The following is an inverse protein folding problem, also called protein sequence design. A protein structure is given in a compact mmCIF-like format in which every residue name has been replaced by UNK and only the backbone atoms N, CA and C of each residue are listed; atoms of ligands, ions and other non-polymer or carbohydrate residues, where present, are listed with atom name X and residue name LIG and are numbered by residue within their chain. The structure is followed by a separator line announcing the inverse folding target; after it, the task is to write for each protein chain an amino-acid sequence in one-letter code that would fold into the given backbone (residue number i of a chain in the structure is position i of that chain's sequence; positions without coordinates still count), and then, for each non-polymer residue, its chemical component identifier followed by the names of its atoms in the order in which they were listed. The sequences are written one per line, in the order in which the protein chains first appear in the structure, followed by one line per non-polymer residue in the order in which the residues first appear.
data_IF_388320298619
#
_entry.id   IF_388320298619
#
_cell.length_a   1.000
_cell.length_b   1.000
_cell.length_c   1.000
_cell.angle_alpha   90.00
_cell.angle_beta   90.00
_cell.angle_gamma   90.00
#
_symmetry.space_group_name_H-M   'P 1'
#
loop_
_entity.id
_entity.type
_entity.pdbx_description
1 polymer ?
#
# COMPACT_ATOMS: atom_id res chain seq x y z
N UNK A 1 -52.38 -33.56 18.06
CA UNK A 1 -51.86 -32.75 16.46
C UNK A 1 -51.53 -31.68 16.48
N UNK A 2 -52.61 -30.46 16.62
CA UNK A 2 -52.24 -29.29 16.36
C UNK A 2 -51.27 -28.42 17.68
N UNK A 3 -51.10 -28.96 18.68
CA UNK A 3 -50.18 -28.73 19.45
C UNK A 3 -48.37 -29.27 19.23
N UNK A 4 -48.67 -30.27 18.45
CA UNK A 4 -47.02 -31.20 17.78
C UNK A 4 -46.90 -30.37 16.63
N UNK A 5 -47.53 -29.57 15.87
CA UNK A 5 -47.27 -29.17 14.50
C UNK A 5 -47.14 -27.72 14.98
N UNK A 6 -47.52 -26.74 15.94
CA UNK A 6 -46.69 -25.63 16.46
C UNK A 6 -45.60 -25.51 16.80
N UNK A 7 -45.35 -26.57 17.35
CA UNK A 7 -44.11 -26.95 18.08
C UNK A 7 -43.31 -27.07 17.10
N UNK A 8 -43.12 -27.85 16.31
CA UNK A 8 -42.20 -28.41 14.88
C UNK A 8 -42.28 -26.99 13.97
N UNK A 9 -43.41 -25.93 14.05
CA UNK A 9 -43.12 -24.79 13.42
C UNK A 9 -42.20 -23.54 14.06
N UNK A 10 -42.08 -24.10 14.96
CA UNK A 10 -41.02 -22.74 16.44
C UNK A 10 -40.10 -23.61 16.04
N UNK A 11 -39.57 -24.67 15.76
CA UNK A 11 -38.38 -25.26 16.20
C UNK A 11 -37.59 -24.97 14.45
N UNK A 12 -38.55 -25.06 13.47
CA UNK A 12 -37.92 -24.45 12.11
C UNK A 12 -37.78 -23.21 11.84
N UNK A 13 -38.43 -22.59 12.76
CA UNK A 13 -37.82 -20.81 12.67
C UNK A 13 -36.35 -20.15 13.49
N UNK A 14 -35.87 -21.17 13.96
CA UNK A 14 -34.48 -21.09 14.84
C UNK A 14 -33.58 -21.29 13.62
N UNK A 15 -33.58 -21.94 12.51
CA UNK A 15 -32.39 -22.42 11.95
C UNK A 15 -32.19 -21.56 10.74
N UNK A 16 -32.72 -20.18 10.19
CA UNK A 16 -32.44 -19.42 9.46
C UNK A 16 -31.78 -18.17 9.69
N UNK A 17 -30.71 -17.97 10.28
CA UNK A 17 -30.01 -17.08 10.56
C UNK A 17 -29.22 -17.07 9.52
N UNK A 18 -29.12 -16.14 9.06
CA UNK A 18 -27.68 -16.03 7.77
C UNK A 18 -26.87 -15.95 8.59
N UNK A 19 -25.82 -16.85 8.35
CA UNK A 19 -24.71 -16.16 8.82
C UNK A 19 -23.90 -15.52 7.69
N UNK A 20 -23.65 -14.28 8.25
CA UNK A 20 -22.94 -13.27 7.71
C UNK A 20 -21.58 -13.50 8.31
N UNK A 21 -21.24 -14.72 7.68
CA UNK A 21 -19.87 -14.93 7.90
C UNK A 21 -18.83 -14.07 6.90
N UNK A 22 -18.96 -12.80 7.58
CA UNK A 22 -17.80 -11.92 6.91
C UNK A 22 -16.60 -12.85 6.74
N UNK A 23 -15.79 -13.57 6.02
CA UNK A 23 -14.91 -13.82 5.96
C UNK A 23 -13.63 -13.14 6.26
N UNK A 24 -12.69 -13.44 6.83
CA UNK A 24 -11.72 -12.15 7.41
C UNK A 24 -10.79 -12.47 5.81
N UNK A 25 -10.75 -11.84 5.21
CA UNK A 25 -10.16 -11.92 3.69
C UNK A 25 -8.97 -11.17 4.27
N UNK A 26 -8.03 -12.52 3.81
CA UNK A 26 -6.41 -12.91 4.11
C UNK A 26 -5.93 -11.03 3.23
N UNK A 27 -5.37 -10.71 4.48
CA UNK A 27 -4.50 -9.36 4.24
C UNK A 27 -3.90 -9.45 2.79
N UNK A 28 -3.94 -8.72 2.00
CA UNK A 28 -2.87 -8.66 0.49
C UNK A 28 -1.87 -7.52 0.85
N UNK A 29 -0.76 -7.91 0.27
CA UNK A 29 0.14 -6.83 0.09
C UNK A 29 0.44 -6.52 -1.01
N UNK A 30 0.49 -5.19 -1.62
CA UNK A 30 1.28 -4.82 -2.85
C UNK A 30 2.04 -4.20 -2.48
N UNK A 31 3.63 -5.18 -2.97
CA UNK A 31 4.54 -4.52 -2.81
C UNK A 31 5.15 -3.62 -4.30
N UNK A 32 5.51 -2.61 -3.88
CA UNK A 32 6.37 -1.86 -4.77
C UNK A 32 7.86 -1.57 -4.55
N UNK A 33 8.41 -2.30 -5.50
CA UNK A 33 9.99 -1.83 -6.00
C UNK A 33 10.13 -0.30 -6.38
N UNK A 34 11.04 0.49 -5.95
CA UNK A 34 11.38 2.18 -6.16
C UNK A 34 12.03 2.29 -6.39
N UNK A 35 12.47 3.34 -7.23
CA UNK A 35 13.33 4.13 -7.24
C UNK A 35 13.85 5.77 -6.28
N UNK A 36 14.23 6.01 -5.58
CA UNK A 36 13.94 7.60 -4.85
C UNK A 36 14.05 8.02 -5.70
N UNK A 37 14.64 9.19 -6.90
CA UNK A 37 14.30 9.84 -7.37
C UNK A 37 13.84 9.54 -8.46
N UNK A 38 12.76 8.61 -8.51
CA UNK A 38 12.16 7.96 -10.16
C UNK A 38 10.72 8.54 -10.60
N UNK A 39 10.97 9.27 -11.49
CA UNK A 39 9.45 10.32 -11.64
C UNK A 39 8.08 9.53 -11.78
N UNK A 40 8.11 8.05 -12.99
CA UNK A 40 7.20 7.31 -12.31
C UNK A 40 7.15 6.72 -11.34
N UNK A 41 7.55 5.99 -10.25
CA UNK A 41 7.53 5.80 -8.99
C UNK A 41 6.94 6.86 -8.52
N UNK A 42 7.04 8.50 -8.54
CA UNK A 42 6.51 9.29 -7.52
C UNK A 42 4.88 9.62 -8.21
N UNK A 43 4.83 9.39 -9.61
CA UNK A 43 3.54 9.42 -10.16
C UNK A 43 2.75 8.61 -9.07
N UNK A 44 3.50 7.04 -9.44
CA UNK A 44 2.58 5.81 -8.93
C UNK A 44 2.08 6.28 -7.28
N UNK A 45 2.93 6.72 -6.82
CA UNK A 45 2.91 6.96 -5.20
C UNK A 45 2.22 8.33 -5.12
N UNK A 46 2.33 9.16 -5.82
CA UNK A 46 1.21 10.51 -5.50
C UNK A 46 -0.26 9.80 -5.55
N UNK A 47 -0.54 9.13 -6.91
CA UNK A 47 -1.80 9.02 -7.41
C UNK A 47 -2.11 7.93 -6.17
N UNK A 48 -1.47 6.75 -5.92
CA UNK A 48 -1.98 5.84 -4.59
C UNK A 48 -2.00 6.59 -3.65
N UNK A 49 -1.74 7.36 -3.31
CA UNK A 49 -1.64 8.63 -2.25
C UNK A 49 -2.95 9.54 -1.75
N UNK A 50 -3.13 9.80 -3.03
CA UNK A 50 -4.33 10.53 -3.43
C UNK A 50 -5.58 10.21 -3.31
N UNK A 51 -5.86 8.80 -3.97
CA UNK A 51 -7.00 7.85 -3.97
C UNK A 51 -6.85 6.76 -3.12
N UNK A 52 -7.15 6.68 -1.64
CA UNK A 52 -5.88 5.93 -0.85
C UNK A 52 -7.67 4.85 -0.31
N UNK A 53 -8.89 6.36 -0.40
CA UNK A 53 -10.33 5.48 -0.24
C UNK A 53 -10.38 4.40 -1.34
N UNK A 54 -9.51 4.11 -2.88
CA UNK A 54 -9.76 2.62 -3.36
C UNK A 54 -9.07 2.03 -3.04
N UNK A 55 -8.17 2.14 -2.03
CA UNK A 55 -7.66 0.79 -1.32
C UNK A 55 -8.70 0.11 -0.73
N UNK A 56 -8.80 -1.20 -0.92
CA UNK A 56 -9.91 -2.34 0.13
C UNK A 56 -9.03 -2.32 0.96
N UNK A 57 -9.92 -2.22 2.74
CA UNK A 57 -9.14 -2.41 3.92
C UNK A 57 -8.48 -3.31 4.71
N UNK A 58 -8.41 -4.53 3.67
CA UNK A 58 -7.26 -5.95 3.94
C UNK A 58 -6.31 -5.56 2.87
N UNK A 59 -5.99 -4.54 2.18
CA UNK A 59 -4.85 -4.31 1.13
C UNK A 59 -3.74 -3.07 1.95
N UNK A 60 -2.56 -3.64 2.16
CA UNK A 60 -1.25 -2.85 2.16
C UNK A 60 -0.56 -2.71 1.03
N UNK A 61 -0.40 -1.39 0.90
CA UNK A 61 1.08 -0.92 -0.26
C UNK A 61 2.54 -0.78 0.86
N UNK A 62 3.28 -1.65 0.49
CA UNK A 62 4.64 -1.61 1.01
C UNK A 62 5.75 -1.53 0.00
N UNK A 63 6.40 -0.73 0.65
CA UNK A 63 7.51 0.05 -0.72
C UNK A 63 8.97 -0.73 -0.26
N UNK A 64 9.65 -1.05 -1.24
CA UNK A 64 11.14 -1.09 -1.14
C UNK A 64 12.28 0.25 -2.03
N UNK A 65 12.98 1.01 -1.38
CA UNK A 65 13.51 1.65 -2.15
C UNK A 65 14.72 0.73 -2.26
N UNK A 66 14.76 0.84 -3.73
CA UNK A 66 16.03 -0.16 -4.37
C UNK A 66 17.16 0.52 -5.20
N UNK A 67 17.12 1.70 -5.40
CA UNK A 67 18.81 2.44 -6.23
C UNK A 67 19.79 2.78 -4.76
N UNK A 68 19.14 3.25 -3.19
CA UNK A 68 20.10 3.14 -2.31
C UNK A 68 20.17 2.38 -1.46
N UNK A 69 19.10 1.51 -1.33
CA UNK A 69 19.52 -0.07 -0.81
C UNK A 69 19.65 -1.02 -1.34
N UNK A 70 21.29 -1.57 -0.97
CA UNK A 70 21.06 -2.67 -1.88
C UNK A 70 20.80 -3.90 -1.12
N UNK A 71 20.31 -4.11 0.00
CA UNK A 71 19.53 -4.83 0.35
C UNK A 71 18.05 -5.18 -0.45
N UNK A 72 17.53 -4.02 -0.46
CA UNK A 72 16.12 -3.97 -1.33
C UNK A 72 16.48 -4.48 -2.44
N UNK A 73 17.32 -3.73 -3.55
CA UNK A 73 17.93 -4.22 -4.77
C UNK A 73 18.24 -5.92 -5.19
N UNK A 74 18.93 -6.16 -3.68
CA UNK A 74 18.92 -7.84 -3.86
C UNK A 74 18.13 -8.75 -3.72
N UNK A 75 16.65 -8.20 -3.19
CA UNK A 75 15.00 -8.41 -3.25
C UNK A 75 14.48 -8.24 -3.85
N UNK A 76 14.77 -7.31 -4.69
CA UNK A 76 13.99 -7.19 -6.46
C UNK A 76 14.36 -8.11 -7.33
N UNK A 77 15.33 -8.42 -7.20
CA UNK A 77 16.59 -9.27 -8.49
C UNK A 77 16.18 -10.42 -7.84
N UNK A 78 16.00 -11.16 -6.50
CA UNK A 78 15.64 -12.25 -5.87
C UNK A 78 13.88 -12.51 -6.58
N UNK A 79 13.17 -11.83 -6.06
CA UNK A 79 11.78 -11.37 -6.55
C UNK A 79 11.50 -11.83 -7.72
N UNK A 80 11.91 -11.26 -8.64
CA UNK A 80 12.22 -11.16 -10.03
C UNK A 80 12.87 -12.82 -10.54
N UNK A 81 13.68 -13.34 -9.96
CA UNK A 81 13.94 -14.60 -10.28
C UNK A 81 13.13 -15.38 -9.81
N UNK A 82 12.27 -15.38 -8.26
CA UNK A 82 11.69 -16.25 -8.04
C UNK A 82 9.84 -16.14 -8.95
N UNK A 83 9.70 -14.90 -9.52
CA UNK A 83 8.87 -14.93 -10.74
C UNK A 83 9.13 -15.13 -12.39
N UNK A 84 10.12 -15.87 -12.43
CA UNK A 84 10.85 -15.98 -13.67
C UNK A 84 10.95 -14.50 -14.81
N UNK A 85 11.09 -13.15 -14.59
CA UNK A 85 11.33 -12.36 -14.97
C UNK A 85 12.49 -12.24 -15.96
N UNK A 86 12.28 -11.89 -17.15
CA UNK A 86 13.16 -11.78 -18.16
C UNK A 86 13.76 -10.11 -17.57
N UNK A 87 14.84 -10.21 -16.51
CA UNK A 87 15.74 -9.19 -16.44
C UNK A 87 16.61 -8.25 -17.20
N UNK A 88 17.06 -8.87 -18.11
CA UNK A 88 17.16 -8.32 -19.35
C UNK A 88 16.48 -7.41 -20.27
N UNK A 89 14.98 -7.16 -19.89
CA UNK A 89 13.91 -6.99 -20.61
C UNK A 89 14.18 -5.21 -20.42
N UNK A 90 13.68 -4.61 -21.32
CA UNK A 90 14.32 -2.83 -21.46
C UNK A 90 12.97 -2.45 -20.39
N UNK A 91 12.06 -3.26 -19.95
CA UNK A 91 11.01 -2.44 -18.99
C UNK A 91 11.31 -3.00 -17.45
N UNK A 92 12.23 -3.84 -17.45
CA UNK A 92 12.62 -4.70 -16.30
C UNK A 92 13.13 -3.31 -15.59
N UNK A 93 13.16 -2.89 -14.51
CA UNK A 93 13.11 -2.14 -13.44
C UNK A 93 12.64 -1.26 -12.42
N UNK A 94 12.02 0.11 -12.47
CA UNK A 94 11.46 0.47 -11.32
C UNK A 94 10.20 1.68 -12.36
N UNK A 95 8.88 1.65 -11.80
CA UNK A 95 8.30 0.90 -10.31
C UNK A 95 8.35 -0.95 -11.30
N UNK A 96 8.56 -1.71 -9.96
CA UNK A 96 7.65 -2.89 -10.52
C UNK A 96 6.75 -3.27 -9.39
N UNK A 97 5.75 -3.99 -9.59
CA UNK A 97 4.76 -4.00 -8.49
C UNK A 97 4.64 -5.37 -8.69
N UNK A 98 4.68 -6.37 -7.18
CA UNK A 98 4.03 -7.30 -6.95
C UNK A 98 2.77 -7.66 -6.01
N UNK A 99 2.26 -8.71 -6.46
CA UNK A 99 0.98 -8.81 -5.82
C UNK A 99 0.77 -10.34 -5.86
N UNK A 100 0.98 -11.69 -5.03
CA UNK A 100 1.06 -12.65 -5.10
C UNK A 100 2.20 -13.07 -5.80
N UNK A 101 1.82 -14.37 -6.75
CA UNK A 101 2.40 -14.77 -7.88
C UNK A 101 2.51 -13.73 -9.19
N UNK A 102 1.57 -12.20 -9.15
CA UNK A 102 1.69 -11.46 -10.31
C UNK A 102 2.14 -10.38 -10.00
N UNK A 103 2.67 -9.84 -11.42
CA UNK A 103 3.98 -8.63 -10.96
C UNK A 103 3.42 -7.78 -12.53
N UNK A 104 3.78 -6.45 -12.04
CA UNK A 104 3.25 -5.36 -13.35
C UNK A 104 4.82 -4.64 -13.20
N UNK A 105 5.13 -4.14 -14.22
CA UNK A 105 6.29 -3.34 -14.83
C UNK A 105 6.05 -1.67 -15.30
N UNK A 106 6.51 -1.31 -14.68
CA UNK A 106 6.53 0.28 -14.95
C UNK A 106 5.26 0.78 -14.47
N UNK A 107 4.69 2.20 -14.91
CA UNK A 107 3.87 2.64 -14.48
C UNK A 107 3.40 3.75 -15.47
N UNK A 108 1.82 3.77 -16.12
CA UNK A 108 1.05 4.51 -17.07
C UNK A 108 -0.11 4.17 -16.66
N UNK A 109 -1.03 4.72 -17.54
CA UNK A 109 -2.45 4.63 -18.03
C UNK A 109 -2.78 3.66 -17.59
N UNK A 110 -3.41 2.99 -16.83
CA UNK A 110 -4.45 1.42 -16.39
C UNK A 110 -3.25 0.28 -15.82
N UNK A 111 -2.58 1.26 -15.19
CA UNK A 111 -1.65 0.42 -13.83
C UNK A 111 -1.71 -0.35 -13.04
N UNK A 112 -2.73 0.91 -12.49
CA UNK A 112 -3.73 0.91 -10.91
C UNK A 112 -4.57 -0.04 -11.14
N UNK A 113 -5.80 0.39 -12.65
CA UNK A 113 -6.55 -0.80 -12.58
C UNK A 113 -6.54 -2.15 -12.80
N UNK A 114 -5.46 -2.42 -13.36
CA UNK A 114 -4.74 -3.98 -13.31
C UNK A 114 -4.23 -4.25 -11.97
N UNK A 115 -3.74 -3.44 -10.93
CA UNK A 115 -3.06 -4.12 -10.20
C UNK A 115 -4.03 -3.80 -9.12
N UNK A 116 -5.54 -3.67 -9.12
CA UNK A 116 -6.51 -3.83 -8.75
C UNK A 116 -7.66 -4.72 -9.22
N UNK A 117 -7.47 -5.30 -10.40
CA UNK A 117 -8.05 -6.76 -10.51
C UNK A 117 -6.97 -7.91 -10.26
N UNK A 118 -6.23 -7.80 -10.00
CA UNK A 118 -5.40 -8.66 -9.41
C UNK A 118 -5.29 -8.82 -8.24
N UNK A 119 -5.45 -7.97 -7.40
CA UNK A 119 -5.81 -7.89 -5.67
C UNK A 119 -7.37 -8.76 -5.69
N UNK A 120 -8.49 -8.30 -6.96
CA UNK A 120 -9.84 -8.95 -6.93
C UNK A 120 -9.94 -10.19 -6.79
N UNK A 121 -9.02 -10.35 -8.28
CA UNK A 121 -9.51 -12.19 -8.37
C UNK A 121 -8.48 -12.96 -7.24
N UNK A 122 -7.31 -12.59 -6.37
CA UNK A 122 -6.54 -13.52 -5.53
C UNK A 122 -7.85 -13.24 -4.05
N UNK A 123 -8.59 -12.11 -4.06
CA UNK A 123 -9.77 -12.04 -2.90
C UNK A 123 -11.10 -13.11 -3.39
N UNK A 124 -11.07 -13.33 -4.33
CA UNK A 124 -12.21 -14.00 -5.08
C UNK A 124 -11.67 -15.58 -4.82
N UNK A 125 -10.81 -15.88 -5.30
CA UNK A 125 -10.11 -17.54 -5.36
C UNK A 125 -9.42 -17.43 -3.76
N UNK A 126 -8.93 -16.88 -3.21
CA UNK A 126 -8.56 -17.25 -2.18
C UNK A 126 -7.77 -17.81 -1.99
N UNK A 127 -6.43 -17.71 -3.00
CA UNK A 127 -5.23 -18.34 -3.28
C UNK A 127 -3.97 -17.44 -3.25
N UNK A 128 -4.06 -16.15 -2.35
CA UNK A 128 -2.74 -15.39 -2.52
C UNK A 128 -1.96 -16.04 -1.27
N UNK A 129 -0.29 -16.14 -1.72
CA UNK A 129 0.22 -16.65 -1.62
C UNK A 129 1.39 -15.09 -1.28
N UNK A 130 1.77 -14.52 -0.04
CA UNK A 130 2.92 -13.76 -0.08
C UNK A 130 3.84 -13.93 -0.31
N UNK A 131 4.42 -14.36 -2.04
CA UNK A 131 6.06 -14.83 -2.30
C UNK A 131 7.06 -13.80 -2.17
N UNK A 132 6.77 -12.26 -1.62
CA UNK A 132 8.07 -11.47 -1.44
C UNK A 132 8.46 -12.01 -0.06
N UNK A 133 6.83 -11.75 1.04
CA UNK A 133 7.76 -12.44 2.53
C UNK A 133 8.36 -13.88 2.61
N UNK A 134 8.06 -14.63 1.27
CA UNK A 134 8.50 -15.66 1.89
C UNK A 134 10.40 -15.63 1.03
N UNK A 135 10.50 -15.04 -0.17
CA UNK A 135 11.74 -14.57 -0.64
C UNK A 135 12.52 -13.97 0.85
N UNK A 136 11.92 -13.07 1.20
CA UNK A 136 13.04 -12.10 1.94
C UNK A 136 13.20 -13.66 3.27
N UNK A 137 12.33 -14.32 3.73
CA UNK A 137 12.21 -15.37 4.68
C UNK A 137 13.42 -16.68 4.14
N UNK A 138 13.63 -16.81 3.26
CA UNK A 138 14.10 -17.87 2.11
C UNK A 138 15.89 -17.22 1.94
N UNK A 139 16.04 -16.41 1.61
CA UNK A 139 17.49 -15.59 1.46
C UNK A 139 18.07 -14.95 2.64
N UNK A 140 16.57 -14.58 3.68
CA UNK A 140 17.53 -14.32 5.06
C UNK A 140 17.57 -12.75 5.25
N UNK A 141 16.53 -11.80 3.99
CA UNK A 141 17.30 -10.27 4.06
C UNK A 141 16.63 -9.75 4.96
N UNK A 142 17.78 -8.40 5.33
CA UNK A 142 17.50 -7.78 6.59
C UNK A 142 16.65 -6.52 5.81
N UNK A 143 15.33 -6.24 4.79
CA UNK A 143 15.35 -5.53 4.15
C UNK A 143 14.45 -4.15 4.98
N UNK A 144 14.99 -3.04 4.27
CA UNK A 144 13.99 -1.36 4.47
C UNK A 144 12.98 -1.59 4.03
N UNK A 145 11.30 -1.77 4.41
CA UNK A 145 10.37 -1.50 3.75
C UNK A 145 9.63 0.05 4.88
N UNK A 146 9.23 0.66 3.90
CA UNK A 146 8.28 2.10 3.92
C UNK A 146 7.12 1.50 3.28
N UNK A 147 5.70 1.74 4.31
CA UNK A 147 4.31 1.77 3.98
C UNK A 147 3.70 3.12 3.16
N UNK A 148 2.77 3.64 2.76
CA UNK A 148 2.35 4.67 2.26
C UNK A 148 2.44 5.40 3.50
N UNK A 149 1.70 5.40 4.61
CA UNK A 149 1.97 5.94 6.07
C UNK A 149 3.29 6.60 6.46
N UNK A 150 4.32 5.56 6.13
CA UNK A 150 5.87 6.18 6.32
C UNK A 150 6.31 7.08 5.15
N UNK A 151 5.97 7.42 4.05
CA UNK A 151 6.31 7.86 3.28
C UNK A 151 5.23 9.07 3.22
N UNK A 152 3.81 9.45 3.42
CA UNK A 152 3.17 10.72 3.69
C UNK A 152 2.70 10.63 5.01
N UNK A 153 2.96 10.33 5.91
CA UNK A 153 2.42 10.76 7.27
C UNK A 153 2.52 12.19 7.51
N UNK A 154 1.37 12.43 7.92
CA UNK A 154 1.50 14.10 8.46
C UNK A 154 2.50 14.69 9.53
N UNK A 155 3.18 15.60 9.48
CA UNK A 155 3.63 16.07 10.45
C UNK A 155 3.21 16.11 11.20
N UNK A 156 4.01 15.77 12.49
CA UNK A 156 3.17 15.76 13.74
C UNK A 156 2.76 17.25 14.46
N UNK A 157 1.54 17.44 15.16
CA UNK A 157 0.96 18.31 15.48
C UNK A 157 1.67 19.42 15.68
N UNK A 158 2.93 18.97 16.99
CA UNK A 158 3.92 19.96 17.66
C UNK A 158 4.87 20.30 16.28
N UNK A 159 5.50 19.45 14.88
CA UNK A 159 5.83 20.22 14.31
C UNK A 159 5.37 21.16 13.37
N UNK A 160 4.49 20.63 12.99
CA UNK A 160 3.30 21.56 12.37
C UNK A 160 3.47 23.32 13.14
N UNK A 161 2.75 23.37 14.45
CA UNK A 161 2.90 24.36 14.90
C UNK A 161 4.24 25.30 15.73
N UNK A 162 5.36 24.26 15.65
CA UNK A 162 6.99 24.96 15.51
C UNK A 162 6.74 25.79 13.89
N UNK A 163 6.55 24.84 13.31
CA UNK A 163 6.94 26.00 11.65
C UNK A 163 5.92 27.24 11.52
N UNK A 164 4.56 27.35 12.22
CA UNK A 164 3.66 28.18 12.13
C UNK A 164 4.15 29.39 13.28
N UNK A 165 4.90 28.40 14.34
CA UNK A 165 5.66 29.66 15.13
C UNK A 165 6.46 30.41 14.99
N UNK A 166 7.80 29.72 13.87
CA UNK A 166 8.66 30.61 12.85
C UNK A 166 8.69 31.32 12.28
N UNK A 167 7.67 30.71 10.97
CA UNK A 167 6.99 31.71 10.11
C UNK A 167 6.34 32.62 10.50
N UNK A 168 5.80 32.71 11.86
CA UNK A 168 4.98 33.69 12.76
C UNK A 168 5.86 35.02 13.05
N UNK A 169 7.10 34.36 13.59
CA UNK A 169 8.06 35.56 14.43
C UNK A 169 8.75 36.26 13.25
N UNK A 170 9.06 35.58 11.66
CA UNK A 170 10.01 35.84 11.14
C UNK A 170 8.90 37.24 10.14
N UNK A 171 7.22 36.99 9.69
CA UNK A 171 6.67 37.93 9.59
C UNK A 171 6.51 39.18 10.10
N UNK A 172 6.40 39.02 11.56
CA UNK A 172 5.98 40.13 12.65
C UNK A 172 7.72 40.91 12.57
N UNK A 173 8.81 40.29 12.34
CA UNK A 173 10.54 40.73 12.46
C UNK A 173 10.11 41.78 10.86
N UNK A 174 9.49 41.16 10.26
CA UNK A 174 9.37 41.83 8.95
C UNK A 174 8.74 43.23 8.94
N UNK A 175 7.26 42.94 9.65
CA UNK A 175 5.95 44.10 9.90
C UNK A 175 6.98 45.51 10.58
N UNK A 176 7.50 44.96 11.64
CA UNK A 176 8.41 45.57 12.23
C UNK A 176 9.45 46.22 11.61
N UNK A 177 10.18 45.80 10.96
CA UNK A 177 11.13 46.44 10.49
C UNK A 177 10.30 47.55 9.21
N UNK A 178 9.05 47.19 8.47
CA UNK A 178 9.15 48.12 8.07
C UNK A 178 8.40 49.44 8.14
N UNK A 179 7.62 49.14 9.39
CA UNK A 179 7.15 50.02 10.26
C UNK A 179 8.10 50.58 10.98
N UNK A 180 9.40 50.86 11.30
CA UNK A 180 10.17 51.29 11.96
C UNK A 180 11.00 52.10 10.84
N UNK A 181 11.09 51.58 9.42
CA UNK A 181 11.67 51.85 8.49
C UNK A 181 11.34 53.32 7.90
N UNK A 182 9.73 53.53 7.87
CA UNK A 182 9.09 54.54 7.68
C UNK A 182 8.85 55.83 8.11
N UNK A 183 9.87 55.86 9.39
CA UNK A 183 9.97 56.90 10.17
C UNK A 183 11.06 57.19 10.26
#
# INVERSE_FOLDING_TARGET
MKKVLILLLMLTSLVIIPSNVKAESDKITVYLFRGDTCVHCEDALEYINNHRELIPDNVEIVTYEVWKNETNANLQDAVADYLDVDKTAKDYGTPFFVVGSEYVKGYGTGTWEELFEIVEDYEKEGDYEDIVSKVISDEKLDVEAKTLNDLYSEPSKAVTIIVYCVFGAIVLGFIAMIAFSRK
#
